data_IF_706854325112
#
_entry.id   IF_706854325112
#
_cell.length_a   1.000
_cell.length_b   1.000
_cell.length_c   1.000
_cell.angle_alpha   90.00
_cell.angle_beta   90.00
_cell.angle_gamma   90.00
#
_symmetry.space_group_name_H-M   'P 1'
#
loop_
_entity.id
_entity.type
_entity.pdbx_description
1 polymer ?
#
# COMPACT_ATOMS: atom_id res chain seq x y z
N UNK A 1 -14.75 -59.11 59.78
CA UNK A 1 -15.97 -58.29 60.07
C UNK A 1 -15.82 -57.88 58.73
N UNK A 2 -16.35 -58.43 57.37
CA UNK A 2 -17.53 -57.61 56.52
C UNK A 2 -17.74 -56.20 57.43
N UNK A 3 -18.82 -55.15 56.63
CA UNK A 3 -18.46 -54.53 55.21
C UNK A 3 -18.06 -53.61 55.17
N UNK A 4 -17.32 -52.57 53.79
CA UNK A 4 -18.04 -52.59 52.39
C UNK A 4 -18.99 -51.45 52.77
N UNK A 5 -19.08 -50.07 51.49
CA UNK A 5 -19.87 -49.19 51.33
C UNK A 5 -19.72 -47.71 52.21
N UNK A 6 -19.90 -46.50 51.34
CA UNK A 6 -20.11 -46.13 50.00
C UNK A 6 -20.95 -44.31 49.48
N UNK A 7 -20.98 -43.27 49.45
CA UNK A 7 -21.35 -42.04 49.28
C UNK A 7 -20.31 -41.35 48.33
N UNK A 8 -21.12 -41.84 46.99
CA UNK A 8 -21.96 -41.11 46.05
C UNK A 8 -21.41 -39.53 45.81
N UNK A 9 -20.85 -39.03 44.47
CA UNK A 9 -21.40 -38.07 43.64
C UNK A 9 -21.28 -36.69 43.93
N UNK A 10 -20.64 -35.67 43.57
CA UNK A 10 -20.76 -34.68 42.50
C UNK A 10 -19.91 -34.22 41.69
N UNK A 11 -20.07 -34.57 40.64
CA UNK A 11 -19.17 -33.63 39.40
C UNK A 11 -19.74 -32.15 39.21
N UNK A 12 -19.24 -31.25 39.60
CA UNK A 12 -19.63 -30.19 38.94
C UNK A 12 -19.37 -29.74 37.63
N UNK A 13 -19.63 -29.90 36.70
CA UNK A 13 -19.35 -29.57 35.38
C UNK A 13 -19.10 -28.02 35.35
N UNK A 14 -18.27 -27.37 35.12
CA UNK A 14 -18.33 -26.33 34.91
C UNK A 14 -18.28 -26.01 33.52
N UNK A 15 -19.59 -25.30 33.43
CA UNK A 15 -20.15 -24.60 31.64
C UNK A 15 -18.70 -23.97 31.23
N UNK A 16 -18.19 -24.05 29.77
CA UNK A 16 -17.66 -22.66 29.35
C UNK A 16 -17.96 -21.60 29.31
N UNK A 17 -17.61 -20.51 29.50
CA UNK A 17 -18.16 -19.11 29.82
C UNK A 17 -17.98 -19.07 28.41
N UNK A 18 -19.01 -18.67 27.59
CA UNK A 18 -19.37 -18.07 26.24
C UNK A 18 -19.27 -17.05 26.63
N UNK A 19 -18.44 -16.13 26.70
CA UNK A 19 -18.01 -14.90 26.65
C UNK A 19 -18.22 -13.75 25.43
N UNK A 20 -18.72 -13.72 24.59
CA UNK A 20 -19.37 -12.91 23.39
C UNK A 20 -18.47 -11.55 23.99
N UNK A 21 -17.41 -11.69 23.29
CA UNK A 21 -16.83 -9.97 23.41
C UNK A 21 -17.33 -9.44 22.09
N UNK A 22 -18.74 -8.42 23.01
CA UNK A 22 -18.94 -7.55 21.59
C UNK A 22 -17.44 -6.35 20.99
N UNK A 23 -17.64 -6.42 19.79
CA UNK A 23 -16.74 -5.63 18.41
C UNK A 23 -17.93 -4.76 18.59
N UNK A 24 -17.43 -3.77 19.49
CA UNK A 24 -18.24 -2.10 19.24
C UNK A 24 -17.26 -1.69 18.01
N UNK A 25 -18.09 -1.63 16.71
CA UNK A 25 -17.69 -0.71 15.58
C UNK A 25 -17.59 0.71 16.53
N UNK A 26 -16.16 1.18 16.02
CA UNK A 26 -16.19 2.64 16.50
C UNK A 26 -16.61 3.38 15.08
N UNK A 27 -17.29 4.15 14.53
CA UNK A 27 -17.49 4.14 13.33
C UNK A 27 -16.42 5.42 13.93
N UNK A 28 -15.66 5.93 13.09
CA UNK A 28 -14.49 7.07 12.78
C UNK A 28 -16.00 8.46 11.94
N UNK A 29 -16.50 9.12 12.93
CA UNK A 29 -16.59 10.92 12.46
C UNK A 29 -15.50 11.27 12.72
N UNK A 30 -14.86 11.77 11.99
CA UNK A 30 -13.25 12.45 11.77
C UNK A 30 -13.45 13.25 11.29
N UNK A 31 -14.18 14.74 10.95
CA UNK A 31 -13.53 15.87 10.61
C UNK A 31 -13.38 15.80 8.73
N UNK A 32 -14.46 16.37 8.09
CA UNK A 32 -14.30 17.03 6.63
C UNK A 32 -12.89 17.89 6.37
N UNK A 33 -12.38 17.52 5.24
CA UNK A 33 -11.67 18.63 4.32
C UNK A 33 -12.27 18.12 3.28
N UNK A 34 -12.92 19.21 2.57
CA UNK A 34 -12.97 18.93 0.95
C UNK A 34 -12.05 19.31 0.49
N UNK A 35 -11.06 18.08 -0.15
CA UNK A 35 -9.89 19.02 -1.13
C UNK A 35 -9.98 18.42 -2.55
N UNK A 36 -11.35 19.87 -3.19
CA UNK A 36 -11.78 19.91 -4.18
C UNK A 36 -10.06 19.94 -5.27
N UNK A 37 -9.57 18.49 -5.63
CA UNK A 37 -8.18 18.99 -6.28
C UNK A 37 -9.34 19.52 -7.80
N UNK A 38 -8.57 20.68 -8.02
CA UNK A 38 -8.57 21.74 -9.04
C UNK A 38 -8.63 20.74 -10.43
N UNK A 39 -9.01 20.19 -11.58
CA UNK A 39 -9.18 19.40 -12.89
C UNK A 39 -8.17 20.61 -13.41
N UNK A 40 -6.72 19.83 -13.46
CA UNK A 40 -6.04 20.77 -14.65
C UNK A 40 -5.98 20.03 -16.06
N UNK A 41 -7.43 20.45 -16.96
CA UNK A 41 -7.21 19.93 -17.91
C UNK A 41 -5.87 20.68 -18.98
N UNK A 42 -5.20 19.82 -19.21
CA UNK A 42 -4.05 19.96 -20.05
C UNK A 42 -4.57 19.75 -21.66
N UNK A 43 -5.15 19.78 -22.50
CA UNK A 43 -5.54 19.61 -23.91
C UNK A 43 -4.02 20.26 -24.82
N UNK A 44 -3.24 19.36 -24.67
CA UNK A 44 -2.24 19.37 -26.06
C UNK A 44 -2.33 18.77 -27.12
N UNK A 45 -3.43 19.94 -28.18
CA UNK A 45 -3.45 18.89 -29.29
C UNK A 45 -2.31 19.03 -30.15
N UNK A 46 -1.98 17.78 -30.90
CA UNK A 46 -0.61 18.04 -31.73
C UNK A 46 -1.21 17.76 -33.25
N UNK A 47 -1.51 18.88 -33.89
CA UNK A 47 -1.80 18.66 -35.43
C UNK A 47 -0.94 18.26 -36.08
N UNK A 48 -0.88 17.21 -36.92
CA UNK A 48 0.27 17.20 -38.38
C UNK A 48 -0.38 16.52 -39.31
N UNK A 49 -0.52 17.42 -40.10
CA UNK A 49 -1.46 17.98 -41.19
C UNK A 49 -0.66 17.96 -42.49
N UNK A 50 -0.17 16.70 -43.36
CA UNK A 50 0.25 16.64 -45.11
C UNK A 50 0.71 15.11 -45.48
N UNK A 51 0.49 14.42 -46.27
CA UNK A 51 -0.32 14.95 -47.89
C UNK A 51 -0.52 13.77 -48.29
N UNK A 52 -1.04 13.31 -49.06
CA UNK A 52 -1.21 12.54 -50.53
C UNK A 52 -0.26 12.48 -51.61
N UNK A 53 0.12 11.54 -51.95
CA UNK A 53 0.51 11.36 -52.88
C UNK A 53 0.56 9.72 -53.71
N UNK A 54 -0.29 8.93 -54.50
CA UNK A 54 0.06 7.35 -55.24
C UNK A 54 0.84 6.87 -55.62
N UNK A 55 1.55 5.61 -55.79
CA UNK A 55 1.96 4.50 -56.20
C UNK A 55 2.94 4.47 -56.17
N UNK A 56 3.58 2.96 -56.81
CA UNK A 56 3.93 1.74 -57.02
C UNK A 56 5.58 1.77 -56.77
N UNK A 57 6.03 0.73 -56.32
CA UNK A 57 6.92 -0.43 -57.22
C UNK A 57 7.15 -1.41 -56.12
N UNK A 58 7.33 -2.75 -56.81
CA UNK A 58 7.83 -4.01 -55.80
C UNK A 58 9.27 -3.87 -55.51
N UNK A 59 9.65 -4.03 -54.28
CA UNK A 59 10.89 -5.47 -54.69
C UNK A 59 11.37 -5.94 -53.08
N UNK A 60 11.63 -7.27 -53.12
CA UNK A 60 11.73 -8.04 -52.13
C UNK A 60 12.76 -7.70 -51.05
N UNK A 61 12.90 -7.56 -50.29
CA UNK A 61 14.14 -8.20 -49.44
C UNK A 61 14.20 -8.40 -47.79
N UNK A 62 14.13 -9.53 -47.80
CA UNK A 62 13.68 -10.19 -46.45
C UNK A 62 15.31 -9.48 -44.96
N UNK A 63 15.28 -8.79 -44.50
CA UNK A 63 15.83 -8.64 -42.90
C UNK A 63 15.26 -8.78 -42.24
N UNK A 64 14.94 -9.56 -41.19
CA UNK A 64 14.47 -9.73 -39.65
C UNK A 64 15.14 -8.25 -39.08
N UNK A 65 14.34 -7.14 -39.06
CA UNK A 65 15.03 -6.41 -37.77
C UNK A 65 13.95 -6.30 -36.85
N UNK A 66 14.57 -6.92 -35.93
CA UNK A 66 14.11 -6.46 -34.57
C UNK A 66 14.13 -5.31 -34.22
N UNK A 67 12.91 -5.05 -33.92
CA UNK A 67 12.09 -3.65 -33.14
C UNK A 67 12.36 -3.41 -31.86
N UNK A 68 13.43 -3.44 -31.35
CA UNK A 68 14.23 -3.18 -30.06
C UNK A 68 12.80 -1.74 -29.23
N UNK A 69 12.04 -2.11 -28.86
CA UNK A 69 11.23 -1.36 -28.11
C UNK A 69 12.15 -0.47 -26.60
N UNK A 70 12.48 0.55 -26.83
CA UNK A 70 13.08 1.47 -25.89
C UNK A 70 12.45 2.19 -24.49
N UNK A 71 12.38 0.77 -23.80
CA UNK A 71 11.44 0.92 -23.01
C UNK A 71 11.67 -0.31 -21.68
N UNK A 72 11.91 -1.37 -22.76
CA UNK A 72 12.24 -2.48 -21.19
C UNK A 72 13.84 -2.79 -21.18
N UNK A 73 14.52 -1.92 -20.10
CA UNK A 73 15.43 -1.89 -19.10
C UNK A 73 15.02 -3.48 -18.42
N UNK A 74 15.38 -4.25 -18.67
CA UNK A 74 14.73 -5.56 -18.00
C UNK A 74 15.89 -6.18 -17.18
N UNK A 75 15.73 -5.06 -15.72
CA UNK A 75 16.51 -6.17 -14.49
C UNK A 75 16.23 -7.08 -14.28
N UNK A 76 17.36 -8.02 -15.14
CA UNK A 76 16.84 -9.02 -15.01
C UNK A 76 17.13 -9.58 -12.89
N UNK A 77 16.34 -9.29 -12.29
CA UNK A 77 16.11 -9.56 -10.52
C UNK A 77 15.76 -11.19 -10.90
N UNK A 78 16.80 -11.70 -10.41
CA UNK A 78 16.88 -13.33 -10.07
C UNK A 78 16.16 -13.50 -8.74
N UNK A 79 15.77 -12.44 -7.83
CA UNK A 79 15.08 -12.72 -6.74
C UNK A 79 14.24 -11.82 -5.90
N UNK A 80 13.44 -11.88 -5.54
CA UNK A 80 12.60 -10.90 -4.76
C UNK A 80 13.47 -10.27 -3.71
N UNK A 81 13.34 -9.19 -3.23
CA UNK A 81 13.93 -8.07 -2.40
C UNK A 81 13.01 -7.98 -1.03
N UNK A 82 13.53 -8.38 -0.01
CA UNK A 82 13.32 -8.72 1.63
C UNK A 82 13.84 -7.59 2.02
N UNK A 83 12.71 -6.61 2.26
CA UNK A 83 13.16 -5.30 3.00
C UNK A 83 14.07 -5.52 4.50
N UNK A 84 14.85 -4.80 4.83
CA UNK A 84 15.44 -5.28 6.55
C UNK A 84 14.56 -4.07 7.40
N UNK A 85 14.19 -4.96 8.40
CA UNK A 85 13.64 -4.08 9.96
C UNK A 85 14.47 -2.72 9.99
N UNK A 86 13.84 -1.77 10.64
CA UNK A 86 14.54 -0.55 11.00
C UNK A 86 15.20 0.41 9.24
N UNK A 87 14.92 -0.58 8.41
CA UNK A 87 14.92 0.37 7.09
C UNK A 87 14.65 2.11 6.90
N UNK A 88 15.53 2.77 7.32
CA UNK A 88 14.82 4.39 6.85
C UNK A 88 14.11 4.55 5.21
N UNK A 89 12.62 5.04 5.59
CA UNK A 89 12.13 5.40 4.31
C UNK A 89 11.27 6.29 4.38
N UNK A 90 10.73 6.89 3.57
CA UNK A 90 9.92 8.27 3.27
C UNK A 90 8.50 7.58 2.22
N UNK A 91 7.50 7.90 2.55
CA UNK A 91 5.99 7.83 1.84
C UNK A 91 5.51 9.26 0.97
N UNK A 92 5.05 9.58 -0.12
CA UNK A 92 4.88 10.83 -0.90
C UNK A 92 3.67 9.95 -1.83
N UNK A 93 2.82 10.02 -1.77
CA UNK A 93 1.37 10.10 -2.14
C UNK A 93 0.57 11.04 -3.03
N UNK A 94 1.13 11.82 -3.11
CA UNK A 94 0.12 13.44 -3.20
C UNK A 94 1.48 13.88 -4.37
N UNK A 95 0.96 13.69 -5.64
CA UNK A 95 2.16 13.63 -6.71
C UNK A 95 3.42 13.20 -6.90
N UNK A 96 3.83 13.77 -8.21
CA UNK A 96 5.04 13.11 -8.64
C UNK A 96 6.36 14.03 -7.48
N UNK A 97 7.44 13.25 -6.89
CA UNK A 97 8.57 14.08 -6.36
C UNK A 97 9.35 14.58 -7.38
N UNK A 98 9.88 15.97 -6.80
CA UNK A 98 10.79 16.40 -7.39
C UNK A 98 12.26 16.33 -7.45
N UNK A 99 12.91 15.59 -8.31
CA UNK A 99 14.47 15.70 -7.90
C UNK A 99 15.32 16.37 -8.16
N UNK A 100 16.46 16.87 -7.32
CA UNK A 100 17.50 17.50 -7.79
C UNK A 100 19.29 16.35 -7.65
N UNK A 101 19.46 16.49 -8.96
CA UNK A 101 20.92 15.92 -9.33
C UNK A 101 20.33 14.10 -8.90
N UNK A 102 19.19 13.86 -9.60
CA UNK A 102 19.18 12.48 -9.63
C UNK A 102 18.57 12.10 -7.91
N UNK A 103 18.29 13.21 -7.28
CA UNK A 103 17.96 12.66 -5.59
C UNK A 103 17.30 13.25 -4.98
N UNK A 104 16.58 13.10 -4.31
CA UNK A 104 15.39 13.54 -3.74
C UNK A 104 16.05 13.48 -1.42
N UNK A 105 15.41 14.50 -1.04
CA UNK A 105 15.71 14.97 0.37
C UNK A 105 14.11 14.26 0.80
N UNK A 106 14.13 13.30 2.12
CA UNK A 106 15.31 13.19 2.94
C UNK A 106 16.51 11.92 2.44
N UNK A 107 17.78 12.49 2.61
CA UNK A 107 18.53 10.73 1.88
C UNK A 107 18.22 8.96 3.04
N UNK A 108 17.19 8.60 2.54
CA UNK A 108 16.37 7.46 3.11
C UNK A 108 16.77 6.42 2.10
N UNK A 109 16.19 4.80 2.45
CA UNK A 109 16.66 3.75 2.08
C UNK A 109 15.51 3.41 0.77
N UNK A 110 14.23 3.32 1.55
CA UNK A 110 13.40 3.52 0.60
C UNK A 110 12.14 4.27 0.78
N UNK A 111 11.56 4.20 -1.01
CA UNK A 111 10.54 5.30 -1.16
C UNK A 111 9.43 4.76 -1.35
N UNK A 112 8.50 4.72 -0.97
CA UNK A 112 7.61 4.61 -1.50
C UNK A 112 6.39 5.73 -2.29
N UNK A 113 6.25 5.37 -3.33
CA UNK A 113 5.61 6.56 -4.02
C UNK A 113 4.14 6.19 -5.05
N UNK A 114 3.65 7.09 -4.93
CA UNK A 114 2.67 6.79 -6.23
C UNK A 114 2.96 6.16 -7.48
N UNK A 115 2.15 4.96 -7.81
CA UNK A 115 2.54 4.29 -9.43
C UNK A 115 2.61 5.31 -10.10
N UNK A 116 1.21 5.95 -10.46
CA UNK A 116 0.73 7.04 -11.82
C UNK A 116 1.50 7.99 -11.69
N UNK A 117 1.72 9.01 -10.70
CA UNK A 117 2.57 10.19 -10.43
C UNK A 117 3.56 10.15 -10.98
N UNK A 118 4.26 9.14 -10.85
CA UNK A 118 5.70 9.17 -10.82
C UNK A 118 6.09 8.38 -12.24
N UNK A 119 7.07 8.67 -12.82
CA UNK A 119 7.61 8.08 -14.02
C UNK A 119 8.66 7.52 -13.87
N UNK A 120 9.03 6.11 -14.83
CA UNK A 120 10.16 5.50 -14.53
C UNK A 120 12.03 5.69 -14.52
N UNK A 121 11.45 6.96 -14.70
CA UNK A 121 12.78 8.07 -14.87
C UNK A 121 13.83 8.09 -13.26
N UNK A 122 12.10 8.63 -12.64
CA UNK A 122 12.40 9.06 -11.47
C UNK A 122 12.75 8.15 -10.65
N UNK A 123 12.04 6.85 -10.79
CA UNK A 123 12.73 5.40 -9.79
C UNK A 123 13.97 5.00 -10.27
N UNK A 124 14.13 4.96 -11.39
CA UNK A 124 15.33 4.46 -11.94
C UNK A 124 16.45 5.90 -11.44
N UNK A 125 16.65 7.08 -11.28
CA UNK A 125 17.32 8.22 -11.17
C UNK A 125 17.60 7.34 -9.38
N UNK A 126 16.29 7.77 -8.14
CA UNK A 126 16.56 7.19 -7.24
C UNK A 126 17.21 5.61 -6.69
N UNK A 127 17.25 4.87 -7.48
CA UNK A 127 17.60 3.84 -7.65
C UNK A 127 19.14 3.64 -8.46
N UNK A 128 19.80 4.83 -9.02
CA UNK A 128 20.70 5.05 -9.50
C UNK A 128 21.37 5.44 -8.27
N UNK A 129 21.32 6.09 -7.12
CA UNK A 129 21.52 5.99 -5.85
C UNK A 129 21.28 5.34 -4.76
N UNK A 130 21.18 3.85 -5.13
CA UNK A 130 21.01 2.85 -4.34
C UNK A 130 19.92 2.66 -3.58
N UNK A 131 18.85 3.85 -3.70
CA UNK A 131 17.48 3.46 -3.45
C UNK A 131 16.51 2.22 -3.36
N UNK A 132 15.35 1.95 -2.76
CA UNK A 132 14.42 0.73 -3.26
C UNK A 132 13.47 1.84 -3.07
N UNK A 133 12.41 1.00 -4.03
CA UNK A 133 11.43 2.03 -4.92
C UNK A 133 10.14 0.76 -4.07
N UNK A 134 9.06 1.54 -3.65
CA UNK A 134 7.76 0.64 -3.17
C UNK A 134 6.75 1.60 -4.12
N UNK A 135 5.80 1.12 -4.95
CA UNK A 135 4.73 1.62 -5.91
C UNK A 135 3.40 0.87 -4.90
N UNK A 136 3.07 2.70 -4.37
CA UNK A 136 1.58 2.41 -3.79
C UNK A 136 0.94 2.02 -5.23
N UNK A 137 -0.11 1.66 -5.28
CA UNK A 137 -1.55 2.10 -5.89
C UNK A 137 -2.54 1.73 -4.69
N UNK A 138 -3.95 2.01 -4.83
CA UNK A 138 -5.44 1.58 -4.44
C UNK A 138 -5.36 -0.45 -5.00
N UNK A 139 -5.63 -1.26 -4.42
CA UNK A 139 -5.62 -2.64 -4.71
C UNK A 139 -7.28 -2.85 -4.74
N UNK A 140 -8.19 -2.17 -3.42
CA UNK A 140 -9.21 -2.73 -2.91
C UNK A 140 -10.02 -1.22 -3.17
N UNK A 141 -9.94 -0.24 -3.92
CA UNK A 141 -10.91 0.60 -4.23
C UNK A 141 -11.05 1.12 -5.56
N UNK A 142 -11.67 1.41 -5.93
CA UNK A 142 -11.48 2.27 -7.32
C UNK A 142 -11.50 4.24 -6.61
N UNK A 143 -10.90 4.62 -7.73
CA UNK A 143 -10.37 5.82 -7.91
C UNK A 143 -10.62 7.02 -8.96
N UNK A 144 -11.76 7.58 -9.02
CA UNK A 144 -12.27 8.56 -10.22
C UNK A 144 -11.25 9.23 -11.01
N UNK A 145 -10.21 9.23 -10.21
CA UNK A 145 -9.14 10.14 -11.29
C UNK A 145 -8.27 9.25 -11.43
N UNK A 146 -8.05 7.97 -11.61
CA UNK A 146 -7.24 7.16 -11.97
C UNK A 146 -7.13 6.74 -13.44
N UNK A 147 -6.21 6.86 -14.49
CA UNK A 147 -6.25 6.97 -15.66
C UNK A 147 -7.05 5.61 -16.40
N UNK A 148 -7.20 5.10 -15.66
CA UNK A 148 -7.47 3.36 -15.97
C UNK A 148 -9.19 2.84 -15.22
N UNK A 149 -9.42 4.11 -14.25
CA UNK A 149 -11.12 4.29 -14.08
C UNK A 149 -12.07 3.40 -14.58
N UNK A 150 -12.17 3.87 -16.19
CA UNK A 150 -13.16 3.82 -17.13
C UNK A 150 -13.11 1.97 -17.70
N UNK A 151 -12.25 1.23 -16.87
CA UNK A 151 -11.94 -0.27 -16.84
C UNK A 151 -12.53 -0.76 -16.10
N UNK A 152 -13.38 -0.26 -14.83
CA UNK A 152 -14.34 -0.70 -14.02
C UNK A 152 -15.35 -1.08 -14.16
N UNK A 153 -16.27 -1.56 -13.94
CA UNK A 153 -17.75 -1.88 -14.01
C UNK A 153 -18.48 -1.61 -13.17
N UNK A 154 -20.15 -1.14 -13.05
CA UNK A 154 -20.58 -1.32 -11.68
C UNK A 154 -20.67 -2.27 -10.98
N UNK A 155 -20.83 -3.40 -11.50
CA UNK A 155 -20.74 -4.87 -10.79
C UNK A 155 -19.61 -4.57 -9.75
N UNK A 156 -18.65 -3.93 -10.27
CA UNK A 156 -17.18 -4.12 -9.29
C UNK A 156 -17.10 -3.21 -8.23
N UNK A 157 -18.46 -2.39 -8.11
CA UNK A 157 -18.33 -1.28 -7.04
C UNK A 157 -18.76 -1.27 -6.10
N UNK A 158 -18.52 -0.95 -4.35
CA UNK A 158 -19.37 -1.18 -3.67
C UNK A 158 -19.80 0.53 -3.27
N UNK A 159 -19.89 -0.01 -1.94
CA UNK A 159 -20.22 1.52 -1.28
C UNK A 159 -18.67 2.74 -1.51
N UNK A 160 -19.19 3.86 -1.23
CA UNK A 160 -18.28 4.91 -1.06
C UNK A 160 -17.49 4.64 0.32
N UNK A 161 -15.72 4.58 0.63
CA UNK A 161 -14.94 5.09 1.42
C UNK A 161 -15.26 5.90 2.73
N UNK A 162 -15.33 5.67 3.78
CA UNK A 162 -15.49 6.77 5.07
C UNK A 162 -14.34 7.35 4.87
N UNK A 163 -14.68 9.32 5.16
CA UNK A 163 -14.03 9.89 4.64
C UNK A 163 -13.27 10.30 2.73
N UNK A 164 -13.55 9.46 1.97
CA UNK A 164 -13.57 9.16 0.51
C UNK A 164 -14.86 9.30 0.27
N UNK A 165 -15.23 10.72 -0.21
CA UNK A 165 -16.92 10.43 -1.28
C UNK A 165 -16.73 9.85 -2.68
N UNK A 166 -15.40 9.87 -3.21
CA UNK A 166 -15.38 9.59 -4.60
C UNK A 166 -14.88 8.32 -4.81
N UNK A 167 -14.31 7.89 -3.49
CA UNK A 167 -13.56 6.83 -3.50
C UNK A 167 -14.26 5.58 -3.53
N UNK A 168 -14.69 4.18 -3.75
CA UNK A 168 -15.92 3.33 -3.44
C UNK A 168 -14.88 1.19 -3.60
N UNK A 169 -15.47 0.90 -2.64
CA UNK A 169 -14.95 -0.18 -2.46
C UNK A 169 -15.02 -1.47 -3.69
N UNK A 170 -14.07 -2.00 -3.82
CA UNK A 170 -13.91 -3.07 -5.10
C UNK A 170 -14.68 -4.53 -4.69
N UNK A 171 -15.31 -5.55 -5.51
CA UNK A 171 -15.06 -7.09 -5.33
C UNK A 171 -13.84 -7.60 -5.56
N UNK A 172 -13.69 -8.01 -4.32
CA UNK A 172 -12.07 -8.73 -4.36
C UNK A 172 -11.67 -9.79 -5.67
N UNK A 173 -13.15 -10.45 -5.55
CA UNK A 173 -13.34 -11.58 -6.31
C UNK A 173 -14.15 -11.80 -7.92
N UNK A 174 -13.89 -10.34 -8.12
CA UNK A 174 -14.32 -10.13 -9.48
C UNK A 174 -12.99 -10.30 -10.82
N UNK A 175 -13.09 -10.97 -11.95
CA UNK A 175 -12.50 -11.40 -12.47
C UNK A 175 -11.76 -9.63 -13.35
N UNK A 176 -12.69 -9.46 -13.28
CA UNK A 176 -12.39 -7.64 -14.00
C UNK A 176 -11.61 -6.87 -13.41
N UNK A 177 -11.66 -6.85 -11.67
CA UNK A 177 -10.78 -6.06 -11.18
C UNK A 177 -9.56 -6.86 -10.62
N UNK A 178 -9.59 -8.02 -10.61
CA UNK A 178 -8.00 -8.78 -10.66
C UNK A 178 -7.60 -8.43 -12.23
N UNK A 179 -8.00 -8.58 -13.39
CA UNK A 179 -7.56 -8.56 -14.83
C UNK A 179 -6.59 -6.66 -14.73
N UNK A 180 -7.52 -5.96 -14.12
CA UNK A 180 -7.08 -4.42 -13.40
C UNK A 180 -5.82 -4.45 -13.00
N UNK A 181 -5.74 -5.30 -11.94
CA UNK A 181 -4.26 -5.00 -10.91
C UNK A 181 -3.49 -5.99 -11.47
N UNK A 182 -3.60 -6.81 -12.26
CA UNK A 182 -2.18 -7.58 -12.97
C UNK A 182 -2.10 -6.36 -13.60
N UNK A 183 -2.52 -5.67 -14.60
CA UNK A 183 -1.84 -4.47 -15.12
C UNK A 183 -1.14 -3.57 -14.50
N UNK A 184 -1.82 -2.90 -13.61
CA UNK A 184 -0.91 -2.27 -12.19
C UNK A 184 0.00 -2.26 -11.73
N UNK A 185 0.01 -4.38 -11.82
CA UNK A 185 1.47 -4.95 -11.03
C UNK A 185 2.04 -4.55 -12.58
N UNK A 186 2.08 -4.84 -13.41
CA UNK A 186 3.05 -5.26 -14.74
C UNK A 186 3.19 -3.70 -15.08
N UNK A 187 3.05 -2.78 -14.81
CA UNK A 187 2.85 -1.23 -14.67
C UNK A 187 3.95 -0.71 -14.07
N UNK A 188 3.72 -1.48 -12.87
CA UNK A 188 5.03 -1.48 -11.67
C UNK A 188 6.35 -2.02 -12.21
N UNK A 189 5.93 -3.30 -12.40
CA UNK A 189 7.40 -3.62 -12.42
C UNK A 189 8.12 -3.03 -13.77
N UNK A 190 7.40 -2.93 -15.27
CA UNK A 190 7.88 -1.69 -16.42
C UNK A 190 8.65 -0.42 -15.52
N UNK A 191 7.79 0.39 -14.51
CA UNK A 191 8.32 1.15 -14.13
C UNK A 191 10.06 1.04 -13.33
N UNK A 192 10.16 -0.11 -12.92
CA UNK A 192 10.73 -0.74 -12.44
C UNK A 192 10.80 -0.52 -11.05
N UNK A 193 9.63 -0.59 -10.26
CA UNK A 193 9.32 -0.74 -9.18
C UNK A 193 10.17 -1.83 -8.08
N UNK A 194 10.63 -1.85 -7.20
CA UNK A 194 11.18 -3.04 -6.35
C UNK A 194 10.11 -3.80 -5.85
N UNK A 195 9.05 -3.14 -5.17
CA UNK A 195 8.05 -3.97 -4.39
C UNK A 195 6.64 -3.00 -4.66
N UNK A 196 5.71 -3.66 -4.38
CA UNK A 196 4.17 -3.13 -4.27
C UNK A 196 3.54 -2.66 -2.64
N UNK A 197 3.19 -1.55 -3.01
CA UNK A 197 1.83 -0.99 -1.29
C UNK A 197 0.30 -1.22 -2.00
N UNK A 198 -0.26 -2.80 -1.97
CA UNK A 198 -1.67 -2.41 -2.65
C UNK A 198 -2.62 -2.63 -1.27
N UNK A 199 -3.64 -0.96 -1.54
CA UNK A 199 -3.91 -0.30 -0.63
C UNK A 199 -5.42 -1.46 -0.23
N UNK A 200 -5.84 -0.59 0.74
CA UNK A 200 -7.74 -0.89 0.84
C UNK A 200 -7.67 -2.55 0.99
N UNK A 201 -6.72 -3.40 1.13
CA UNK A 201 -7.03 -5.02 1.40
C UNK A 201 -8.09 -5.15 2.18
N UNK A 202 -8.15 -4.34 3.25
CA UNK A 202 -8.87 -4.34 4.51
C UNK A 202 -11.15 -4.22 4.01
N UNK A 203 -11.05 -3.95 2.97
CA UNK A 203 -12.64 -4.23 2.71
C UNK A 203 -13.72 -4.55 3.82
N UNK A 204 -13.25 -6.05 4.16
CA UNK A 204 -13.95 -7.02 5.48
C UNK A 204 -13.94 -6.18 6.79
N UNK A 205 -13.08 -5.30 7.13
CA UNK A 205 -13.39 -4.66 8.23
C UNK A 205 -14.30 -3.63 7.81
N UNK A 206 -14.78 -3.00 6.63
CA UNK A 206 -15.36 -1.71 6.85
C UNK A 206 -17.00 -2.02 6.06
N UNK A 207 -17.92 -1.68 6.47
CA UNK A 207 -19.00 -1.10 5.27
C UNK A 207 -19.33 -0.82 3.85
N UNK A 208 -18.39 -2.29 3.23
CA UNK A 208 -17.89 -1.97 1.93
C UNK A 208 -19.74 -2.40 0.65
N UNK A 209 -20.15 -2.73 1.45
CA UNK A 209 -21.52 -3.11 0.44
C UNK A 209 -21.80 -4.26 -0.31
N UNK A 210 -20.44 -5.07 -0.63
CA UNK A 210 -20.05 -6.31 -1.47
C UNK A 210 -20.04 -7.27 -0.27
N UNK A 211 -20.19 -7.62 1.06
CA UNK A 211 -20.02 -8.83 1.67
C UNK A 211 -18.87 -9.50 2.16
N UNK A 212 -18.14 -8.78 1.80
CA UNK A 212 -16.29 -8.88 1.55
C UNK A 212 -16.03 -9.18 3.27
N UNK A 213 -15.24 -10.93 2.59
CA UNK A 213 -14.58 -11.37 3.87
C UNK A 213 -13.48 -11.66 4.22
N UNK A 214 -13.03 -11.87 5.11
CA UNK A 214 -11.67 -12.24 5.29
C UNK A 214 -10.93 -13.33 4.40
N UNK A 215 -11.43 -13.98 4.37
CA UNK A 215 -11.16 -15.06 3.35
C UNK A 215 -10.72 -14.67 1.89
N UNK A 216 -11.68 -13.40 1.21
CA UNK A 216 -11.87 -13.12 -0.03
C UNK A 216 -10.24 -11.96 0.07
N UNK A 217 -10.34 -11.02 0.82
CA UNK A 217 -8.83 -11.03 0.95
C UNK A 217 -7.68 -11.53 1.23
N UNK A 218 -7.67 -12.36 2.00
CA UNK A 218 -6.37 -13.42 1.98
C UNK A 218 -6.12 -14.18 0.58
N UNK A 219 -7.06 -14.49 -0.41
CA UNK A 219 -6.61 -15.18 -1.71
C UNK A 219 -6.89 -13.85 -2.73
N UNK A 220 -7.40 -12.87 -2.37
CA UNK A 220 -6.93 -11.47 -3.79
C UNK A 220 -5.43 -11.15 -2.94
N UNK A 221 -4.70 -10.95 -1.49
CA UNK A 221 -3.28 -11.13 -1.71
C UNK A 221 -2.58 -11.83 -2.10
N UNK A 222 -3.24 -13.47 -2.22
CA UNK A 222 -2.57 -14.64 -2.49
C UNK A 222 -2.14 -14.01 -4.35
N UNK A 223 -3.43 -13.52 -5.03
CA UNK A 223 -3.12 -13.41 -6.37
C UNK A 223 -2.49 -12.60 -6.46
N UNK A 224 -2.35 -11.30 -5.79
CA UNK A 224 -1.13 -10.37 -6.03
C UNK A 224 -0.13 -10.68 -5.69
N UNK A 225 0.35 -11.35 -4.80
CA UNK A 225 2.18 -11.66 -4.68
C UNK A 225 2.20 -12.70 -6.01
N UNK A 226 1.38 -13.32 -6.31
CA UNK A 226 1.65 -14.45 -7.37
C UNK A 226 2.19 -13.95 -8.54
N UNK A 227 1.07 -12.33 -9.46
CA UNK A 227 0.94 -11.63 -10.29
C UNK A 227 2.46 -10.86 -10.07
N UNK A 228 3.32 -10.29 -9.02
CA UNK A 228 4.15 -9.57 -8.40
C UNK A 228 5.34 -10.41 -8.16
N UNK A 229 5.62 -11.85 -7.99
CA UNK A 229 6.30 -12.94 -7.76
C UNK A 229 6.91 -13.12 -9.47
N UNK A 230 5.72 -13.15 -10.23
CA UNK A 230 6.10 -13.22 -11.56
C UNK A 230 7.03 -12.36 -12.13
N UNK A 231 7.31 -10.93 -11.37
CA UNK A 231 8.21 -9.78 -11.88
C UNK A 231 9.58 -9.43 -10.52
N UNK A 232 9.63 -10.59 -9.63
CA UNK A 232 10.47 -10.84 -8.83
C UNK A 232 9.97 -9.12 -7.63
N UNK A 233 9.19 -8.83 -7.81
CA UNK A 233 8.69 -7.43 -7.03
C UNK A 233 8.27 -8.55 -5.27
N UNK A 234 8.21 -7.79 -4.17
CA UNK A 234 8.15 -7.75 -3.15
C UNK A 234 6.67 -6.79 -2.95
N UNK A 235 5.77 -7.78 -2.06
CA UNK A 235 4.78 -7.39 -1.95
C UNK A 235 4.50 -6.82 0.18
N UNK A 236 4.00 -5.77 0.64
CA UNK A 236 3.55 -5.31 1.54
C UNK A 236 2.34 -5.70 1.59
N UNK A 237 1.86 -5.81 2.91
CA UNK A 237 0.25 -5.60 3.98
C UNK A 237 0.02 -4.12 4.16
N UNK A 238 -0.88 -3.46 3.94
CA UNK A 238 -1.35 -2.42 4.11
C UNK A 238 -2.51 -2.66 5.17
N UNK A 239 -2.13 -2.21 6.46
CA UNK A 239 -3.08 -2.41 7.84
C UNK A 239 -3.49 -4.05 7.78
N UNK A 240 -4.86 -4.22 7.98
CA UNK A 240 -5.28 -5.41 7.64
C UNK A 240 -4.61 -6.69 8.59
N UNK A 241 -4.81 -6.08 9.70
CA UNK A 241 -3.87 -6.56 11.27
C UNK A 241 -4.60 -8.07 11.21
N UNK A 242 -5.80 -8.27 11.35
CA UNK A 242 -6.78 -9.67 11.89
C UNK A 242 -6.34 -10.62 10.70
N UNK A 243 -5.48 -10.44 9.75
CA UNK A 243 -5.28 -11.65 8.64
C UNK A 243 -3.67 -11.73 8.65
N UNK A 244 -3.11 -11.21 9.11
CA UNK A 244 -1.72 -11.63 9.13
C UNK A 244 -1.15 -12.94 9.65
N UNK A 245 -1.74 -13.84 10.77
CA UNK A 245 -1.50 -15.20 10.74
C UNK A 245 -1.49 -16.06 9.39
N UNK A 246 -2.23 -15.39 8.21
CA UNK A 246 -2.82 -16.37 7.31
C UNK A 246 -1.68 -15.67 5.90
N UNK A 247 -1.54 -14.94 6.04
CA UNK A 247 -0.59 -13.93 4.76
C UNK A 247 1.15 -13.58 5.39
N UNK A 248 1.00 -14.16 6.51
CA UNK A 248 2.69 -13.64 6.97
C UNK A 248 3.71 -14.48 5.87
N UNK A 249 3.27 -15.64 5.74
CA UNK A 249 4.62 -16.49 4.81
C UNK A 249 4.92 -15.67 3.42
N UNK A 250 3.80 -15.20 2.92
CA UNK A 250 3.97 -14.27 1.46
C UNK A 250 4.13 -12.83 1.64
N UNK A 251 4.18 -12.13 2.57
CA UNK A 251 4.09 -11.09 2.68
C UNK A 251 5.15 -10.46 3.04
N UNK A 252 5.95 -9.47 2.40
CA UNK A 252 7.38 -9.22 2.54
C UNK A 252 8.01 -8.09 3.44
N UNK A 253 6.67 -7.27 3.75
CA UNK A 253 6.65 -6.15 4.62
C UNK A 253 5.31 -5.97 5.14
N UNK A 254 5.27 -4.93 6.34
CA UNK A 254 4.02 -4.08 6.94
C UNK A 254 4.22 -2.56 6.54
N UNK A 255 2.58 -2.36 5.85
CA UNK A 255 2.69 -0.94 6.40
C UNK A 255 1.59 -0.66 6.89
N UNK A 256 1.42 0.37 7.96
CA UNK A 256 0.46 0.59 9.17
C UNK A 256 0.51 2.02 9.31
N UNK A 257 -1.46 2.06 9.37
CA UNK A 257 -1.42 3.59 9.89
C UNK A 257 -1.91 3.32 10.95
N UNK A 258 -1.39 4.39 12.02
CA UNK A 258 -1.78 4.62 13.16
C UNK A 258 -2.06 3.71 14.44
N UNK A 259 -1.30 2.58 14.53
CA UNK A 259 -1.55 1.84 15.72
C UNK A 259 -1.61 2.42 16.55
N UNK A 260 -0.29 2.94 16.70
CA UNK A 260 -0.03 3.75 17.99
C UNK A 260 -1.35 4.30 18.53
N UNK A 261 -2.12 5.54 17.53
CA UNK A 261 -2.91 6.55 18.10
C UNK A 261 -4.04 5.02 18.39
N UNK A 262 -4.33 4.07 17.66
CA UNK A 262 -5.42 3.24 18.19
C UNK A 262 -5.30 2.34 18.87
N UNK A 263 -3.97 2.35 19.32
CA UNK A 263 -3.14 0.87 20.46
C UNK A 263 -3.29 -0.44 19.84
N UNK A 264 -3.00 -0.44 18.62
CA UNK A 264 -2.99 -1.69 17.91
C UNK A 264 -1.59 -2.25 17.47
N UNK A 265 -0.33 -1.94 18.02
CA UNK A 265 0.83 -2.13 17.42
C UNK A 265 1.23 -3.51 17.42
N UNK A 266 1.01 -3.78 19.00
CA UNK A 266 1.23 -5.58 19.21
C UNK A 266 0.46 -6.25 17.67
N UNK A 267 -0.57 -5.37 17.08
CA UNK A 267 -0.70 -6.96 16.36
C UNK A 267 -0.36 -6.88 14.94
N UNK A 268 1.08 -6.23 14.91
CA UNK A 268 1.62 -5.77 14.21
C UNK A 268 3.18 -6.32 14.32
N UNK A 269 3.90 -6.29 15.75
CA UNK A 269 4.55 -7.32 15.65
C UNK A 269 5.53 -8.57 15.23
N UNK A 270 4.00 -9.64 14.60
CA UNK A 270 4.72 -10.60 13.98
C UNK A 270 5.79 -10.00 12.82
N UNK A 271 5.24 -9.40 12.04
CA UNK A 271 6.48 -9.56 11.06
C UNK A 271 7.86 -8.81 11.92
N UNK A 272 8.08 -8.41 12.82
CA UNK A 272 9.42 -7.88 13.22
C UNK A 272 9.73 -9.35 14.02
N UNK A 273 8.93 -10.11 14.56
CA UNK A 273 9.67 -11.41 14.91
C UNK A 273 10.08 -12.43 13.41
N UNK A 274 9.44 -12.08 12.59
CA UNK A 274 9.84 -12.75 11.11
C UNK A 274 10.82 -11.85 10.23
N UNK A 275 11.25 -11.14 11.21
CA UNK A 275 12.72 -10.83 10.63
C UNK A 275 12.28 -9.68 9.13
N UNK A 276 11.17 -8.92 9.43
CA UNK A 276 9.85 -8.29 8.24
C UNK A 276 9.73 -7.03 8.94
N UNK A 277 9.76 -5.66 8.01
CA UNK A 277 9.68 -4.20 8.40
C UNK A 277 8.25 -3.98 8.26
N UNK A 278 7.45 -3.07 9.63
CA UNK A 278 6.48 -2.53 9.79
C UNK A 278 7.15 -0.82 9.73
N UNK A 279 6.60 -0.57 8.25
CA UNK A 279 6.69 0.83 7.30
C UNK A 279 5.78 1.49 8.48
N UNK A 280 5.56 1.93 9.44
CA UNK A 280 4.56 2.38 10.37
C UNK A 280 4.61 4.74 10.25
N UNK A 281 3.21 4.89 10.20
CA UNK A 281 2.71 5.82 10.03
C UNK A 281 2.02 6.68 11.01
N UNK A 282 2.16 7.20 11.28
CA UNK A 282 1.24 8.37 12.13
C UNK A 282 1.21 9.67 11.96
N UNK A 283 -0.30 10.01 12.49
CA UNK A 283 -1.01 11.45 11.43
C UNK A 283 -1.21 12.35 12.86
N UNK A 284 -0.45 12.79 13.41
CA UNK A 284 -0.46 13.78 14.66
C UNK A 284 -1.25 14.80 14.03
N UNK A 285 -2.27 15.33 14.84
CA UNK A 285 -2.99 16.66 14.70
C UNK A 285 -2.24 17.76 14.72
N UNK A 286 -1.66 18.73 14.19
CA UNK A 286 -1.08 20.25 14.01
C UNK A 286 0.21 19.65 12.78
N UNK A 287 0.56 18.45 12.26
CA UNK A 287 1.06 18.69 11.05
C UNK A 287 1.05 19.55 10.58
N UNK A 288 2.16 19.86 9.75
CA UNK A 288 3.21 20.02 9.98
C UNK A 288 4.44 20.23 11.47
N UNK A 289 3.21 21.55 11.86
CA UNK A 289 3.63 21.88 13.25
C UNK A 289 3.36 21.05 14.48
N UNK A 290 4.43 19.92 14.67
CA UNK A 290 3.48 18.85 15.09
C UNK A 290 4.18 19.07 16.73
N UNK A 291 3.42 19.22 17.81
CA UNK A 291 3.85 19.17 19.59
C UNK A 291 5.09 18.21 19.53
N UNK A 292 5.73 18.64 20.53
CA UNK A 292 6.97 17.98 20.72
C UNK A 292 6.76 17.06 21.67
N UNK A 293 6.01 17.21 22.84
CA UNK A 293 5.77 16.11 23.19
C UNK A 293 4.77 14.80 22.77
N UNK A 294 3.88 15.11 21.86
CA UNK A 294 2.86 14.14 20.75
C UNK A 294 3.64 13.37 20.46
N UNK A 295 4.87 14.04 19.74
CA UNK A 295 5.57 13.54 18.79
C UNK A 295 6.29 12.34 19.68
N UNK A 296 7.00 12.80 20.54
CA UNK A 296 7.61 11.90 21.76
C UNK A 296 7.34 10.58 22.26
N UNK A 297 5.30 11.12 22.71
CA UNK A 297 4.81 10.26 22.96
C UNK A 297 4.32 8.73 21.53
N UNK A 298 4.08 9.21 20.24
CA UNK A 298 3.99 8.25 19.45
C UNK A 298 4.96 7.37 19.22
N UNK A 299 6.28 8.45 19.10
CA UNK A 299 7.86 7.69 19.13
C UNK A 299 7.79 6.47 20.09
N UNK A 300 7.13 6.72 21.18
CA UNK A 300 7.58 6.13 22.52
C UNK A 300 7.26 4.81 22.29
N UNK A 301 8.53 3.73 22.70
CA UNK A 301 7.78 2.00 22.59
C UNK A 301 7.21 1.81 23.72
N UNK A 302 6.88 2.49 24.30
CA UNK A 302 5.58 2.56 25.24
C UNK A 302 4.40 3.94 25.21
N UNK A 303 3.59 3.20 26.43
CA UNK A 303 2.34 4.31 26.58
C UNK A 303 1.77 4.14 24.77
N UNK A 304 1.33 5.20 24.27
CA UNK A 304 0.80 5.45 23.00
C UNK A 304 1.79 4.49 22.07
N UNK A 305 2.78 4.51 22.12
CA UNK A 305 3.25 3.98 20.77
C UNK A 305 4.14 2.28 21.46
N UNK A 306 2.98 1.53 22.81
CA UNK A 306 3.25 0.75 22.72
C UNK A 306 3.30 -0.43 21.99
N UNK A 307 4.06 -1.73 21.37
CA UNK A 307 4.17 -2.51 20.56
C UNK A 307 4.87 -1.85 18.97
N UNK A 308 4.94 -0.74 19.29
CA UNK A 308 5.83 -0.10 17.62
C UNK A 308 7.37 -0.73 17.82
N UNK A 309 7.88 -1.49 19.04
CA UNK A 309 9.54 -1.62 18.73
C UNK A 309 10.13 -2.23 17.43
N UNK A 310 11.00 -1.45 16.59
CA UNK A 310 11.27 -1.81 15.79
C UNK A 310 10.89 -1.69 14.48
N UNK A 311 9.52 -0.74 14.63
CA UNK A 311 8.67 -0.18 13.40
C UNK A 311 9.51 1.40 12.93
N UNK A 312 9.64 1.03 11.34
CA UNK A 312 10.36 2.38 11.06
C UNK A 312 9.00 3.33 11.19
N UNK A 313 9.19 4.23 12.21
CA UNK A 313 7.87 4.98 12.09
C UNK A 313 8.66 6.26 11.41
N UNK A 314 7.49 7.09 11.01
CA UNK A 314 7.14 8.41 10.49
C UNK A 314 5.87 9.50 10.37
N UNK A 315 5.79 10.44 11.60
CA UNK A 315 4.93 11.27 11.39
C UNK A 315 4.60 11.93 10.40
N UNK A 316 3.18 12.02 9.51
CA UNK A 316 3.07 12.87 8.20
C UNK A 316 1.59 13.25 8.51
N UNK A 317 1.48 14.49 7.35
CA UNK A 317 0.02 14.78 6.92
C UNK A 317 -0.91 13.73 6.42
N UNK A 318 -2.28 13.68 7.16
CA UNK A 318 -2.91 12.59 6.26
C UNK A 318 -2.92 13.05 4.96
N UNK A 319 -2.58 14.02 4.06
CA UNK A 319 -2.39 14.23 2.67
C UNK A 319 -1.50 13.26 1.77
N UNK A 320 -0.60 13.06 2.81
CA UNK A 320 0.78 12.34 2.67
C UNK A 320 1.88 12.48 1.37
N UNK A 321 1.88 13.85 1.56
CA UNK A 321 3.04 14.93 0.82
C UNK A 321 4.39 14.50 1.13
N UNK A 322 5.13 16.13 0.67
CA UNK A 322 6.22 15.89 1.07
C UNK A 322 6.94 16.01 2.41
N UNK A 323 6.23 16.58 3.13
CA UNK A 323 6.19 16.60 4.66
C UNK A 323 6.46 15.41 5.54
N UNK A 324 7.81 15.52 6.40
CA UNK A 324 7.78 14.31 6.90
C UNK A 324 8.67 15.12 8.42
N UNK A 325 8.38 13.96 9.85
CA UNK A 325 9.03 14.16 10.76
C UNK A 325 9.54 12.78 11.30
N UNK A 326 10.68 12.41 11.64
CA UNK A 326 11.08 11.04 12.30
C UNK A 326 11.04 11.39 13.79
N UNK A 327 11.06 10.14 14.59
CA UNK A 327 11.55 10.60 15.82
C UNK A 327 12.48 10.83 16.67
N UNK A 328 13.26 11.33 15.42
CA UNK A 328 14.83 11.53 16.25
C UNK A 328 14.44 12.91 16.16
N UNK A 329 13.65 13.14 15.68
CA UNK A 329 12.79 14.90 15.77
C UNK A 329 13.48 15.60 14.20
N UNK A 330 14.25 15.31 13.53
CA UNK A 330 14.33 15.31 11.80
C UNK A 330 12.83 15.78 11.18
N UNK A 331 13.26 17.03 10.10
CA UNK A 331 11.60 17.73 9.51
C UNK A 331 12.32 17.64 8.42
N UNK A 332 11.73 16.93 7.35
CA UNK A 332 12.15 17.10 5.79
C UNK A 332 10.74 17.44 4.85
N UNK A 333 10.91 18.31 3.80
CA UNK A 333 9.57 18.52 3.02
C UNK A 333 10.33 18.30 1.53
N UNK A 334 9.90 17.03 0.72
CA UNK A 334 10.07 16.56 0.00
C UNK A 334 9.85 17.28 -1.16
N UNK A 335 10.44 17.77 -2.33
CA UNK A 335 9.55 18.74 -3.02
C UNK A 335 9.32 17.95 -4.10
N UNK A 336 8.00 18.40 -4.81
CA UNK A 336 7.12 17.61 -5.80
C UNK A 336 6.90 18.85 -7.09
N UNK A 337 6.82 17.97 -8.21
CA UNK A 337 6.35 18.66 -9.05
C UNK A 337 5.54 19.20 -9.14
N UNK A 338 5.11 20.16 -9.96
CA UNK A 338 3.79 21.10 -9.76
C UNK A 338 2.89 21.32 -10.71
#
# INVERSE_FOLDING_TARGET
MKPANSSTEQHHAGKPNALRRHWKLFAIAGAFLIVAIGLGVGLGVGLTQRGGHDDSDQDNDNNSGSNSDPGSDNRNRTSTWQPSVNATWQIVLQGAIKLTNGSASPDVAIWDLDLFDNDAETFKALQGHGKKIICYFSAGSYEDFRPDKDRFNESDLGKPLDGWPNERWLDLNSDNVRSIMRDRIKLASSKGCDAIDPDNVDGYQNDNGLNLTAQDSINYLQFLHTEASSYHMAIGLKNAGDIIPKVLDFINFSVNEQCAEFSECETFAPFIKAGKPVFHIEYPKGAPAIDAARAADLCSHRGIGAGSGNFSTVLKKMKLDGFVQYCDGKRYDTALDS
#
